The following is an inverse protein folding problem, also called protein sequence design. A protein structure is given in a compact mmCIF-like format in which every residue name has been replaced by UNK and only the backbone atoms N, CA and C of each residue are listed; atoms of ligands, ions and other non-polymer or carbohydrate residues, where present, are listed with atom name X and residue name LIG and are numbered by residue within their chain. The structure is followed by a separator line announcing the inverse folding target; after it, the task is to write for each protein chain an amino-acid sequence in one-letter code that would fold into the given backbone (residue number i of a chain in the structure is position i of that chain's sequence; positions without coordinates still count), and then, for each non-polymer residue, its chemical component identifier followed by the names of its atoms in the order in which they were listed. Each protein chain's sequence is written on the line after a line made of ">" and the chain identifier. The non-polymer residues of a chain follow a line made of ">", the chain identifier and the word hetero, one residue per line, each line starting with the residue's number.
data_IF_803996829066
#
_entry.id   IF_803996829066
#
_cell.length_a   1.000
_cell.length_b   1.000
_cell.length_c   1.000
_cell.angle_alpha   90.00
_cell.angle_beta   90.00
_cell.angle_gamma   90.00
#
_symmetry.space_group_name_H-M   'P 1'
#
loop_
_entity.id
_entity.type
_entity.pdbx_description
1 polymer ?
#
# COMPACT_ATOMS: atom_id res chain seq x y z
N UNK A 1 -18.01 17.45 2.25
CA UNK A 1 -16.77 17.73 2.90
C UNK A 1 -16.24 16.23 2.80
N UNK A 2 -14.60 16.31 2.45
CA UNK A 2 -14.04 14.85 2.98
C UNK A 2 -12.94 15.16 4.16
N UNK A 3 -12.36 14.16 4.67
CA UNK A 3 -11.11 13.43 5.37
C UNK A 3 -10.30 13.41 4.73
N UNK A 4 -9.32 13.92 4.94
CA UNK A 4 -7.73 13.37 4.85
C UNK A 4 -7.34 13.05 5.91
N UNK A 5 -7.06 11.57 6.39
CA UNK A 5 -6.87 10.78 7.11
C UNK A 5 -4.77 10.23 7.02
N UNK A 6 -4.33 11.46 8.19
CA UNK A 6 -3.13 11.47 8.05
C UNK A 6 -2.53 10.63 9.17
N UNK A 7 -1.75 9.23 8.86
CA UNK A 7 -1.22 8.72 10.15
C UNK A 7 -0.04 8.68 9.91
N UNK A 8 0.94 8.96 11.25
CA UNK A 8 2.06 9.01 11.52
C UNK A 8 2.93 8.57 12.63
N UNK A 9 4.04 8.61 12.34
CA UNK A 9 4.82 8.18 13.90
C UNK A 9 6.37 8.10 13.25
N UNK A 10 7.23 9.27 14.47
CA UNK A 10 8.42 9.39 13.86
C UNK A 10 8.48 9.76 12.91
N UNK A 11 7.79 11.32 12.52
CA UNK A 11 8.67 11.80 11.23
C UNK A 11 8.13 13.36 11.01
N UNK A 12 8.79 13.65 11.84
CA UNK A 12 9.30 14.79 12.11
C UNK A 12 9.82 15.75 11.17
N UNK A 13 10.84 15.30 10.41
CA UNK A 13 11.09 15.87 8.95
C UNK A 13 10.28 15.96 8.04
N UNK A 14 8.91 15.02 7.85
CA UNK A 14 8.31 15.22 7.14
C UNK A 14 6.81 15.72 6.93
N UNK A 15 6.25 15.86 8.68
CA UNK A 15 4.38 15.58 8.54
C UNK A 15 4.44 17.04 8.57
N UNK A 16 5.11 18.25 8.84
CA UNK A 16 4.84 19.67 8.23
C UNK A 16 4.32 19.96 6.84
N UNK A 17 5.28 19.12 5.40
CA UNK A 17 5.15 19.56 4.28
C UNK A 17 3.45 17.97 4.23
N UNK A 18 3.52 16.94 4.82
CA UNK A 18 2.29 16.40 4.55
C UNK A 18 1.11 17.36 5.20
N UNK A 19 1.06 18.03 5.88
CA UNK A 19 0.17 19.07 6.41
C UNK A 19 -0.04 19.74 5.42
N UNK A 20 0.85 20.51 4.64
CA UNK A 20 0.82 22.32 4.45
C UNK A 20 0.20 21.57 3.14
N UNK A 21 0.74 20.55 2.83
CA UNK A 21 0.59 19.69 1.02
C UNK A 21 -1.17 19.64 0.99
N UNK A 22 -1.75 19.22 1.84
CA UNK A 22 -3.31 19.24 1.78
C UNK A 22 -3.54 20.90 2.44
N UNK A 23 -3.12 21.79 3.12
CA UNK A 23 -4.05 22.68 3.33
C UNK A 23 -3.49 23.72 2.13
N UNK A 24 -2.88 23.23 1.27
CA UNK A 24 -3.09 23.86 -0.50
C UNK A 24 -4.03 23.48 -1.40
N UNK A 25 -4.50 22.57 -0.81
CA UNK A 25 -5.70 22.02 -2.07
C UNK A 25 -6.78 22.65 -2.63
N UNK A 26 -6.94 22.89 -3.54
CA UNK A 26 -8.59 23.65 -3.94
C UNK A 26 -9.15 23.29 -4.43
N UNK A 27 -10.46 23.11 -3.58
CA UNK A 27 -11.31 22.51 -3.40
C UNK A 27 -12.85 23.60 -3.41
N UNK A 28 -14.31 22.85 -3.52
CA UNK A 28 -15.42 23.70 -3.70
C UNK A 28 -15.78 22.94 -2.53
N UNK A 29 -15.51 22.12 -2.19
CA UNK A 29 -15.85 21.70 -0.50
C UNK A 29 -15.04 21.89 0.63
N UNK A 30 -15.57 21.39 2.01
CA UNK A 30 -14.59 21.61 3.24
C UNK A 30 -13.83 20.31 3.13
N UNK A 31 -12.66 20.70 3.25
CA UNK A 31 -11.47 19.44 4.09
C UNK A 31 -11.14 19.73 5.30
N UNK A 32 -11.30 18.52 5.67
CA UNK A 32 -10.54 18.40 7.13
C UNK A 32 -9.51 17.50 7.03
N UNK A 33 -8.36 17.49 8.07
CA UNK A 33 -7.21 16.22 8.54
C UNK A 33 -7.70 16.12 9.91
N UNK A 34 -7.55 14.57 9.60
CA UNK A 34 -7.51 14.11 10.92
C UNK A 34 -6.47 13.25 10.87
N UNK A 35 -5.42 13.61 11.94
CA UNK A 35 -3.85 13.35 12.03
C UNK A 35 -4.12 12.46 13.04
N UNK A 36 -3.62 10.73 12.50
CA UNK A 36 -3.65 9.70 13.43
C UNK A 36 -1.92 9.37 14.13
N UNK A 37 -2.01 9.93 15.15
CA UNK A 37 -0.51 10.07 15.98
C UNK A 37 -0.53 9.25 16.79
N UNK A 38 0.81 8.22 16.46
CA UNK A 38 1.20 7.21 17.10
C UNK A 38 1.95 7.23 18.14
N UNK A 39 2.15 8.60 18.99
CA UNK A 39 2.80 8.54 20.45
C UNK A 39 4.45 8.27 19.99
N UNK A 40 4.83 9.29 19.29
CA UNK A 40 6.19 9.53 18.48
C UNK A 40 7.23 9.91 19.85
N UNK A 41 8.44 9.51 19.69
CA UNK A 41 9.31 9.77 20.57
C UNK A 41 10.22 11.02 19.86
N UNK A 42 10.17 11.46 18.53
CA UNK A 42 10.39 12.74 17.88
C UNK A 42 9.24 13.70 18.09
N UNK A 43 9.21 14.85 17.51
CA UNK A 43 8.88 15.64 17.47
C UNK A 43 7.34 16.13 16.53
N UNK A 44 7.14 15.07 15.97
CA UNK A 44 6.04 14.89 15.27
C UNK A 44 4.68 15.70 15.86
N UNK A 45 4.39 15.11 16.86
CA UNK A 45 3.24 15.29 17.73
C UNK A 45 3.29 16.85 18.09
N UNK A 46 4.28 17.33 18.08
CA UNK A 46 4.46 19.08 18.53
C UNK A 46 4.31 19.76 17.22
N UNK A 47 4.92 19.59 16.27
CA UNK A 47 4.89 19.89 14.92
C UNK A 47 2.94 20.10 14.69
N UNK A 48 2.50 18.59 14.86
CA UNK A 48 0.94 18.61 14.55
C UNK A 48 -0.22 19.10 15.20
N UNK A 49 0.62 19.38 16.53
CA UNK A 49 0.14 20.65 17.54
C UNK A 49 -0.01 21.63 16.83
N UNK A 50 1.37 22.13 16.42
CA UNK A 50 0.82 23.57 16.19
C UNK A 50 0.17 23.85 14.87
N UNK A 51 0.20 23.20 14.05
CA UNK A 51 -0.82 23.16 13.41
C UNK A 51 -2.21 23.18 13.37
N UNK A 52 -2.31 22.13 14.27
CA UNK A 52 -3.82 21.83 14.97
C UNK A 52 -4.15 23.16 15.38
N UNK A 53 -3.51 23.84 16.47
CA UNK A 53 -3.35 25.09 17.02
C UNK A 53 -4.03 26.49 15.60
N UNK A 54 -3.11 26.32 14.79
CA UNK A 54 -3.44 27.43 13.57
C UNK A 54 -4.52 27.13 12.75
N UNK A 55 -4.85 25.70 12.68
CA UNK A 55 -5.84 25.33 11.65
C UNK A 55 -7.10 24.56 12.51
N UNK A 56 -7.29 25.32 13.58
CA UNK A 56 -8.51 24.64 14.53
C UNK A 56 -9.67 23.90 14.10
N UNK A 57 -10.26 24.26 12.74
CA UNK A 57 -11.31 24.19 11.84
C UNK A 57 -11.18 23.15 11.05
N UNK A 58 -9.71 22.82 10.69
CA UNK A 58 -9.56 21.99 9.37
C UNK A 58 -8.60 20.81 10.35
N UNK A 59 -8.16 21.04 11.04
CA UNK A 59 -6.93 19.63 11.58
C UNK A 59 -7.72 19.62 12.63
N UNK A 60 -7.58 18.46 13.20
CA UNK A 60 -7.97 17.72 14.50
C UNK A 60 -6.73 16.31 14.37
N UNK A 61 -6.47 16.27 15.84
CA UNK A 61 -5.10 15.27 16.19
C UNK A 61 -6.27 14.30 16.89
N UNK A 62 -5.81 13.18 16.33
CA UNK A 62 -6.07 11.25 17.36
C UNK A 62 -4.98 10.89 17.74
N UNK A 63 -4.65 10.89 19.34
CA UNK A 63 -3.42 10.06 19.89
C UNK A 63 -4.13 9.26 21.35
N UNK A 64 -2.93 8.54 21.60
CA UNK A 64 -2.89 7.86 22.66
C UNK A 64 -1.84 8.54 23.77
N UNK A 65 -1.47 7.61 24.24
CA UNK A 65 0.10 7.46 25.88
C UNK A 65 0.49 6.28 25.29
N UNK A 66 0.26 5.59 24.61
CA UNK A 66 1.22 4.57 23.67
C UNK A 66 1.36 4.34 22.71
N UNK A 67 1.97 3.86 22.00
CA UNK A 67 2.44 3.36 20.46
C UNK A 67 1.28 1.80 20.51
N UNK A 68 0.72 2.15 19.66
CA UNK A 68 -0.85 1.12 19.31
C UNK A 68 -0.66 0.26 17.96
N UNK A 69 0.66 0.33 17.53
CA UNK A 69 0.63 0.19 16.20
C UNK A 69 -0.15 0.90 15.50
N UNK A 70 0.06 0.75 14.15
CA UNK A 70 0.29 1.48 12.36
C UNK A 70 -1.38 0.69 12.32
N UNK A 71 -2.18 -0.14 12.36
CA UNK A 71 -3.26 -0.74 12.44
C UNK A 71 -4.11 0.25 12.62
N UNK A 72 -4.47 0.08 14.12
CA UNK A 72 -5.06 0.39 15.13
C UNK A 72 -5.05 1.66 15.15
N UNK A 73 -3.86 2.54 14.68
CA UNK A 73 -3.70 3.88 14.57
C UNK A 73 -4.19 4.55 13.07
N UNK A 74 -4.50 3.43 12.26
CA UNK A 74 -5.09 3.94 11.23
C UNK A 74 -6.63 4.04 11.31
N UNK A 75 -7.12 2.61 11.82
CA UNK A 75 -8.22 2.27 12.38
C UNK A 75 -9.44 3.48 13.32
N UNK A 76 -8.29 3.73 14.11
CA UNK A 76 -8.82 5.05 14.96
C UNK A 76 -9.03 6.60 13.95
N UNK A 77 -8.28 6.49 13.35
CA UNK A 77 -8.37 7.76 12.20
C UNK A 77 -9.39 8.27 11.70
N UNK A 78 -9.61 6.88 10.79
CA UNK A 78 -10.22 6.42 10.19
C UNK A 78 -11.99 6.71 10.94
N UNK A 79 -11.73 6.37 12.09
CA UNK A 79 -13.18 6.46 13.10
C UNK A 79 -13.69 7.63 13.18
N UNK A 80 -12.64 8.77 13.35
CA UNK A 80 -12.79 10.25 13.93
C UNK A 80 -13.36 10.72 12.69
N UNK A 81 -12.93 10.51 11.04
CA UNK A 81 -13.04 11.05 9.80
C UNK A 81 -15.37 11.73 10.38
N UNK A 82 -15.10 12.42 9.49
CA UNK A 82 -16.90 13.40 9.33
C UNK A 82 -16.91 13.65 8.12
N UNK A 83 -16.14 13.23 6.77
CA UNK A 83 -16.57 13.57 5.12
C UNK A 83 -17.24 12.02 4.96
N UNK A 84 -18.05 12.72 3.67
CA UNK A 84 -19.01 12.24 2.82
C UNK A 84 -17.29 10.65 2.29
N UNK A 85 -16.37 11.98 1.90
CA UNK A 85 -15.36 11.16 1.14
C UNK A 85 -13.88 10.59 2.40
N UNK A 86 -13.22 10.27 2.33
CA UNK A 86 -11.64 9.78 2.64
C UNK A 86 -10.63 9.81 1.67
N UNK A 87 -9.54 10.71 1.94
CA UNK A 87 -8.89 10.41 0.99
C UNK A 87 -7.49 10.24 2.34
N UNK A 88 -6.68 9.59 2.10
CA UNK A 88 -5.39 8.82 2.62
C UNK A 88 -4.25 9.39 2.71
N UNK A 89 -3.61 10.08 3.15
CA UNK A 89 -1.66 10.57 3.47
C UNK A 89 -1.39 10.00 4.00
N UNK A 90 0.10 9.34 4.25
CA UNK A 90 0.67 9.21 5.60
C UNK A 90 1.71 10.47 5.39
N UNK A 91 1.89 10.64 7.13
CA UNK A 91 2.71 11.93 7.36
C UNK A 91 4.26 11.84 6.57
N UNK A 92 4.99 10.80 5.98
CA UNK A 92 6.10 11.34 4.89
C UNK A 92 5.68 11.07 3.98
N UNK A 93 4.38 11.44 3.52
CA UNK A 93 4.67 11.66 1.84
C UNK A 93 3.30 13.28 1.49
N UNK A 94 3.27 13.40 0.59
CA UNK A 94 3.01 14.59 -0.03
C UNK A 94 2.08 14.85 -1.18
N UNK A 95 1.04 15.58 -0.88
CA UNK A 95 0.18 16.01 -2.40
C UNK A 95 1.24 16.71 -3.31
N UNK A 96 1.42 16.83 -4.54
CA UNK A 96 1.93 17.70 -5.69
C UNK A 96 0.67 18.45 -6.32
N UNK A 97 -0.42 17.67 -6.71
CA UNK A 97 -1.25 18.40 -7.88
C UNK A 97 -2.26 19.31 -6.49
N UNK A 98 -2.91 20.56 -6.57
CA UNK A 98 -3.51 21.42 -5.95
C UNK A 98 -4.90 21.27 -5.64
N UNK A 99 -5.46 20.38 -7.35
CA UNK A 99 -6.75 20.15 -7.34
C UNK A 99 -6.68 18.73 -7.26
N UNK A 100 -5.72 18.29 -6.87
CA UNK A 100 -6.40 16.27 -6.67
C UNK A 100 -7.26 16.20 -5.95
N UNK A 101 -8.15 16.63 -4.57
CA UNK A 101 -8.82 16.13 -4.19
C UNK A 101 -10.49 16.48 -4.88
N UNK A 102 -10.74 17.61 -5.46
CA UNK A 102 -11.36 17.92 -6.39
C UNK A 102 -11.44 16.97 -7.40
N UNK A 103 -10.56 17.12 -8.21
CA UNK A 103 -10.81 15.71 -9.22
C UNK A 103 -11.14 14.91 -8.85
N UNK A 104 -10.66 13.91 -7.84
CA UNK A 104 -11.24 13.04 -7.53
C UNK A 104 -12.24 12.62 -6.87
N UNK A 105 -12.89 14.09 -6.37
CA UNK A 105 -14.36 13.80 -5.80
C UNK A 105 -15.50 13.76 -7.23
N UNK A 106 -14.94 15.12 -7.76
CA UNK A 106 -15.51 15.07 -9.19
C UNK A 106 -15.59 13.78 -10.16
N UNK A 107 -14.75 12.95 -10.16
CA UNK A 107 -14.93 11.17 -10.73
C UNK A 107 -15.56 10.36 -9.83
N UNK A 108 -15.82 10.89 -8.31
CA UNK A 108 -16.70 9.74 -7.72
C UNK A 108 -18.33 10.27 -7.79
N UNK A 109 -18.46 11.63 -7.89
CA UNK A 109 -19.60 12.20 -7.86
C UNK A 109 -20.14 12.14 -9.28
N UNK A 110 -19.41 12.16 -10.15
CA UNK A 110 -20.00 11.52 -11.92
C UNK A 110 -20.33 10.17 -12.27
N UNK A 111 -19.93 9.32 -11.00
CA UNK A 111 -20.34 8.18 -11.19
C UNK A 111 -20.51 7.29 -9.88
N UNK A 112 -21.61 7.04 -9.42
CA UNK A 112 -22.52 6.46 -8.45
C UNK A 112 -22.31 5.49 -8.12
N UNK A 113 -21.84 4.40 -8.85
CA UNK A 113 -21.11 2.80 -8.68
C UNK A 113 -19.92 2.86 -8.39
N UNK A 114 -18.86 3.95 -8.75
CA UNK A 114 -17.83 4.10 -8.08
C UNK A 114 -17.25 4.24 -7.08
N UNK A 115 -16.55 3.50 -5.91
CA UNK A 115 -16.69 3.43 -4.47
C UNK A 115 -15.23 3.95 -4.02
N UNK A 116 -14.18 3.74 -5.18
CA UNK A 116 -12.44 4.45 -4.82
C UNK A 116 -12.29 5.10 -6.23
N UNK A 117 -11.48 5.89 -5.88
CA UNK A 117 -10.58 6.78 -7.43
C UNK A 117 -9.27 7.17 -6.78
N UNK A 118 -8.37 6.41 -7.99
CA UNK A 118 -6.86 6.50 -7.61
C UNK A 118 -6.43 7.26 -8.47
N UNK A 119 -4.93 7.99 -8.37
CA UNK A 119 -3.73 8.72 -9.00
C UNK A 119 -2.97 8.00 -9.36
N UNK A 120 -1.98 8.90 -10.09
CA UNK A 120 -0.74 8.29 -10.03
C UNK A 120 0.18 8.65 -8.65
N UNK A 121 1.19 8.53 -8.71
CA UNK A 121 2.48 8.94 -8.07
C UNK A 121 3.87 9.00 -8.22
N UNK A 122 4.44 9.69 -7.70
CA UNK A 122 5.79 9.66 -8.20
C UNK A 122 6.76 8.92 -6.60
N UNK A 123 7.31 7.83 -6.72
CA UNK A 123 8.08 6.99 -5.51
C UNK A 123 9.35 7.71 -5.58
N UNK A 124 9.75 8.73 -4.84
CA UNK A 124 10.94 8.87 -4.17
C UNK A 124 11.90 8.42 -3.31
N UNK A 125 12.96 8.25 -3.87
CA UNK A 125 14.17 7.60 -2.75
C UNK A 125 14.85 8.25 -1.77
N UNK A 126 15.48 8.20 -1.04
CA UNK A 126 16.47 8.94 0.13
C UNK A 126 17.79 9.76 -0.71
N UNK A 127 17.40 9.25 -2.25
CA UNK A 127 18.66 9.53 -2.83
C UNK A 127 18.70 10.76 -3.51
N UNK A 128 16.75 10.52 -3.80
CA UNK A 128 16.03 11.62 -5.05
C UNK A 128 15.83 11.36 -6.18
N UNK A 129 16.08 10.16 -6.28
CA UNK A 129 15.85 9.34 -7.66
C UNK A 129 13.71 8.84 -7.59
N UNK A 130 13.39 9.58 -8.60
CA UNK A 130 12.12 8.84 -8.77
C UNK A 130 11.36 8.35 -10.03
N UNK A 131 10.57 7.83 -9.14
CA UNK A 131 9.98 6.84 -10.41
C UNK A 131 8.51 6.78 -10.37
N UNK A 132 8.16 7.30 -11.73
CA UNK A 132 6.24 6.65 -11.45
C UNK A 132 5.58 5.82 -11.24
N UNK A 133 4.65 5.44 -10.72
CA UNK A 133 3.76 4.54 -10.18
C UNK A 133 2.04 4.72 -10.47
N UNK A 134 1.54 3.75 -10.71
CA UNK A 134 2.01 2.47 -11.16
C UNK A 134 2.55 2.61 -12.75
N UNK A 135 3.62 2.00 -12.87
CA UNK A 135 4.27 1.56 -14.44
C UNK A 135 3.09 0.86 -14.92
N UNK A 136 3.25 1.87 -16.68
CA UNK A 136 2.05 1.13 -17.45
C UNK A 136 0.53 2.38 -17.53
N UNK A 137 -0.42 1.43 -18.05
CA UNK A 137 -1.34 1.60 -17.62
C UNK A 137 -2.41 1.71 -16.65
N UNK A 138 -3.28 2.46 -16.29
CA UNK A 138 -4.13 2.48 -14.59
C UNK A 138 -4.86 1.53 -15.23
N UNK A 139 -5.03 0.42 -13.98
CA UNK A 139 -6.06 -0.40 -14.27
C UNK A 139 -7.20 -0.35 -13.32
N UNK A 140 -8.28 -1.15 -13.57
CA UNK A 140 -9.98 -0.64 -13.23
C UNK A 140 -10.79 -1.92 -13.00
N UNK A 141 -10.17 -3.32 -13.10
CA UNK A 141 -10.61 -4.34 -12.94
C UNK A 141 -10.22 -5.44 -11.93
N UNK A 142 -11.46 -5.98 -11.27
CA UNK A 142 -10.46 -6.71 -9.92
C UNK A 142 -9.77 -7.54 -10.32
N UNK A 143 -9.33 -8.13 -11.61
CA UNK A 143 -8.28 -9.43 -12.01
C UNK A 143 -7.47 -8.67 -11.71
N UNK A 144 -6.89 -7.44 -12.25
CA UNK A 144 -6.23 -6.73 -12.93
C UNK A 144 -5.60 -6.05 -11.29
N UNK A 145 -6.33 -5.85 -10.01
CA UNK A 145 -5.57 -5.88 -8.67
C UNK A 145 -4.77 -7.03 -7.89
N UNK A 146 -6.02 -7.65 -8.26
CA UNK A 146 -5.23 -9.08 -8.23
C UNK A 146 -3.57 -9.64 -8.29
N UNK A 147 -3.40 -8.94 -9.33
CA UNK A 147 -2.30 -9.13 -10.03
C UNK A 147 -1.04 -7.89 -9.67
N UNK A 148 -1.37 -6.84 -9.31
CA UNK A 148 -0.51 -6.02 -9.01
C UNK A 148 -1.33 -4.90 -8.07
N UNK A 149 -0.57 -4.90 -6.98
CA UNK A 149 -1.68 -3.34 -6.64
C UNK A 149 -1.11 -2.09 -7.17
N UNK A 150 -2.47 -1.23 -7.71
CA UNK A 150 -2.29 -0.37 -8.31
C UNK A 150 -2.11 0.99 -7.72
N UNK A 151 -2.84 1.06 -6.31
CA UNK A 151 -2.96 2.28 -5.98
C UNK A 151 -2.03 2.24 -4.42
N UNK A 152 -1.47 3.39 -4.55
CA UNK A 152 -0.66 3.74 -3.23
C UNK A 152 -1.67 4.51 -2.02
N UNK A 153 -1.93 4.46 -0.65
CA UNK A 153 -2.56 5.76 0.09
C UNK A 153 -2.70 6.66 -0.41
N UNK A 154 -1.30 7.62 -0.64
CA UNK A 154 -1.33 9.12 -0.82
C UNK A 154 -2.04 9.21 -1.92
N UNK A 155 -2.58 8.51 -3.42
CA UNK A 155 -3.30 8.37 -4.46
C UNK A 155 -4.45 8.37 -4.50
N UNK A 156 -5.07 8.00 -3.11
CA UNK A 156 -6.80 6.91 -3.14
C UNK A 156 -7.39 8.39 -2.58
N UNK A 157 -8.62 8.30 -2.81
CA UNK A 157 -9.85 8.73 -2.53
C UNK A 157 -11.22 7.77 -2.24
N UNK A 158 -11.54 7.37 -1.25
CA UNK A 158 -13.12 6.37 -1.01
C UNK A 158 -13.87 7.30 -0.82
N UNK A 159 -14.94 6.30 -0.87
CA UNK A 159 -16.33 6.51 0.11
C UNK A 159 -16.02 5.83 1.26
N UNK A 160 -16.78 6.83 2.43
CA UNK A 160 -16.35 6.92 3.80
C UNK A 160 -17.60 5.77 4.21
N UNK A 161 -18.71 5.79 3.54
CA UNK A 161 -19.59 4.34 3.77
C UNK A 161 -18.99 2.69 3.56
N UNK A 162 -18.79 3.19 2.37
CA UNK A 162 -17.69 1.38 1.97
C UNK A 162 -16.69 1.43 2.79
N UNK A 163 -15.68 2.24 3.24
CA UNK A 163 -14.35 1.75 4.39
C UNK A 163 -15.29 1.52 5.34
N UNK A 164 -16.29 1.75 5.98
CA UNK A 164 -16.87 1.29 7.36
C UNK A 164 -17.38 -0.15 6.63
N UNK A 165 -18.25 -0.15 5.61
CA UNK A 165 -18.45 -1.48 5.26
C UNK A 165 -17.22 -2.40 4.86
N UNK A 166 -15.78 -1.93 4.89
CA UNK A 166 -15.04 -3.23 4.78
C UNK A 166 -14.44 -3.36 5.66
N UNK A 167 -14.25 -2.58 7.00
CA UNK A 167 -13.82 -3.29 8.42
C UNK A 167 -14.61 -3.73 8.61
N UNK A 168 -16.56 -3.72 8.75
CA UNK A 168 -17.22 -4.90 9.46
C UNK A 168 -17.24 -5.87 8.62
N UNK A 169 -16.62 -6.20 7.07
CA UNK A 169 -17.33 -7.15 6.59
C UNK A 169 -16.03 -8.14 6.45
N UNK A 170 -14.78 -7.78 6.53
CA UNK A 170 -13.39 -8.29 6.33
C UNK A 170 -12.84 -8.51 7.30
N UNK A 171 -12.54 -7.33 8.33
CA UNK A 171 -11.99 -6.87 10.22
C UNK A 171 -10.85 -7.48 9.43
N UNK A 172 -9.88 -6.59 9.08
CA UNK A 172 -8.42 -7.25 9.21
C UNK A 172 -7.67 -7.30 10.32
N UNK A 173 -8.28 -6.92 11.47
CA UNK A 173 -7.39 -7.36 12.77
C UNK A 173 -7.69 -8.61 13.04
N UNK A 174 -8.31 -9.64 12.21
CA UNK A 174 -8.84 -10.85 12.47
C UNK A 174 -7.59 -11.71 11.30
N UNK A 175 -6.48 -10.84 11.06
CA UNK A 175 -5.63 -11.24 9.82
C UNK A 175 -4.63 -10.76 10.02
N UNK A 176 -3.83 -11.11 11.43
CA UNK A 176 -2.34 -10.62 11.34
C UNK A 176 -0.93 -10.95 10.90
N UNK A 177 -1.66 -12.25 10.08
CA UNK A 177 -0.84 -12.74 8.94
C UNK A 177 -0.43 -11.53 7.91
N UNK A 178 -1.57 -10.60 7.62
CA UNK A 178 -1.53 -9.56 6.72
C UNK A 178 -0.71 -8.80 6.85
N UNK A 179 0.55 -8.09 6.19
CA UNK A 179 1.28 -6.87 6.44
C UNK A 179 1.12 -5.84 6.17
N UNK A 180 -0.15 -5.68 5.37
CA UNK A 180 -0.29 -4.18 5.00
C UNK A 180 -1.72 -4.02 5.44
N UNK A 181 -2.57 -3.24 5.24
CA UNK A 181 -3.94 -2.63 4.86
C UNK A 181 -4.80 -2.23 3.80
N UNK A 182 -3.42 -2.02 3.18
CA UNK A 182 -4.18 -0.91 1.79
C UNK A 182 -4.64 -1.77 0.93
N UNK A 183 -4.21 -3.08 0.56
CA UNK A 183 -4.12 -4.01 -0.76
C UNK A 183 -5.62 -5.02 -0.14
N UNK A 184 -5.77 -5.47 1.23
CA UNK A 184 -7.26 -6.14 1.08
C UNK A 184 -8.07 -4.99 1.02
N UNK A 185 -7.85 -3.47 1.70
CA UNK A 185 -8.75 -3.11 1.21
C UNK A 185 -9.24 -2.25 -0.27
N UNK A 186 -8.40 -2.10 -0.82
CA UNK A 186 -8.50 -2.15 -2.38
C UNK A 186 -9.09 -3.10 -3.01
N UNK A 187 -9.05 -4.64 -2.88
CA UNK A 187 -9.43 -5.30 -3.40
C UNK A 187 -10.67 -6.11 -2.98
N UNK A 188 -10.93 -5.47 -1.58
CA UNK A 188 -12.74 -5.78 -1.31
C UNK A 188 -13.46 -4.16 -2.05
N UNK A 189 -13.12 -3.35 -2.10
CA UNK A 189 -13.49 -2.14 -2.99
C UNK A 189 -14.19 -2.85 -5.06
N UNK A 190 -12.94 -3.25 -5.14
CA UNK A 190 -12.66 -3.68 -6.55
C UNK A 190 -13.58 -5.20 -6.61
N UNK A 191 -14.10 -5.70 -5.52
CA UNK A 191 -15.20 -6.49 -5.45
C UNK A 191 -16.31 -6.49 -5.11
N UNK A 192 -16.69 -4.98 -4.60
CA UNK A 192 -17.70 -5.01 -4.19
C UNK A 192 -18.31 -3.23 -4.88
N UNK A 193 -17.52 -2.71 -5.42
CA UNK A 193 -18.24 -1.70 -6.28
C UNK A 193 -17.14 -1.24 -7.83
N UNK A 194 -17.29 -0.32 -8.52
CA UNK A 194 -16.96 -0.01 -9.37
C UNK A 194 -15.14 0.56 -8.85
N UNK A 195 -13.85 1.00 -9.41
CA UNK A 195 -13.00 2.03 -9.50
C UNK A 195 -12.58 2.70 -10.31
N UNK A 196 -12.51 3.99 -9.88
CA UNK A 196 -11.42 4.63 -10.90
C UNK A 196 -10.29 5.16 -11.15
N UNK A 197 -9.66 5.54 -12.26
CA UNK A 197 -8.27 5.99 -12.14
C UNK A 197 -8.08 7.42 -12.86
N UNK A 198 -7.36 8.73 -12.20
CA UNK A 198 -7.35 9.40 -13.02
C UNK A 198 -5.56 9.51 -13.33
N UNK A 199 -5.39 9.30 -15.01
CA UNK A 199 -4.00 9.05 -15.07
C UNK A 199 -3.36 10.34 -15.13
N UNK A 200 -2.34 10.55 -13.78
CA UNK A 200 -1.95 11.85 -13.38
C UNK A 200 -1.22 11.82 -12.36
N UNK A 201 0.16 12.01 -12.12
CA UNK A 201 0.71 12.05 -10.57
C UNK A 201 0.29 13.48 -10.01
N UNK A 202 -0.62 13.03 -8.92
CA UNK A 202 -0.78 14.03 -7.60
C UNK A 202 0.10 13.83 -6.32
N UNK A 203 0.77 13.17 -6.19
CA UNK A 203 1.47 12.88 -4.75
C UNK A 203 2.90 12.54 -5.24
N UNK A 204 3.64 12.26 -4.06
CA UNK A 204 4.29 11.72 -3.80
C UNK A 204 4.87 10.67 -3.14
N UNK A 205 5.37 9.67 -2.80
CA UNK A 205 5.45 8.78 -2.06
C UNK A 205 7.13 8.16 -2.06
N UNK A 206 6.94 8.93 -0.44
CA UNK A 206 8.57 8.45 0.20
C UNK A 206 9.30 6.95 0.17
N UNK A 207 9.90 6.41 -0.46
CA UNK A 207 10.47 5.31 -0.19
C UNK A 207 11.23 5.50 0.62
N UNK A 208 11.41 5.27 2.23
CA UNK A 208 12.26 5.08 3.37
C UNK A 208 12.73 3.94 3.17
N UNK A 209 14.47 3.83 4.18
CA UNK A 209 14.53 2.50 4.14
C UNK A 209 14.23 1.83 5.26
N UNK A 210 13.36 2.40 6.29
CA UNK A 210 13.02 1.68 7.31
C UNK A 210 11.51 1.75 6.80
N UNK A 211 10.72 1.74 5.94
CA UNK A 211 9.55 1.21 5.73
C UNK A 211 9.22 0.01 5.50
N UNK A 212 8.06 -0.97 6.27
CA UNK A 212 7.78 -2.14 6.25
C UNK A 212 8.25 -2.59 4.56
N UNK A 213 7.54 -2.34 3.46
CA UNK A 213 7.41 -2.74 2.59
C UNK A 213 8.87 -2.61 1.66
N UNK A 214 9.88 -2.06 2.30
CA UNK A 214 11.29 -1.59 1.69
C UNK A 214 12.11 -2.50 2.57
N UNK A 215 12.00 -2.94 3.57
CA UNK A 215 13.32 -3.76 4.46
C UNK A 215 14.13 -4.27 4.18
N UNK A 216 15.41 -3.69 4.56
CA UNK A 216 16.55 -4.74 4.15
C UNK A 216 16.91 -5.63 3.94
N UNK A 217 16.40 -6.23 5.36
CA UNK A 217 16.33 -7.93 5.47
C UNK A 217 15.16 -8.74 4.68
N UNK A 218 15.96 -9.49 3.68
CA UNK A 218 15.10 -10.36 2.50
C UNK A 218 13.85 -10.95 2.80
N UNK A 219 14.62 -11.78 4.50
CA UNK A 219 13.09 -12.69 5.01
C UNK A 219 12.06 -12.04 5.58
N UNK A 220 12.51 -10.43 5.93
CA UNK A 220 11.20 -9.51 5.74
C UNK A 220 10.28 -9.41 4.66
N UNK A 221 11.18 -9.12 3.15
CA UNK A 221 10.96 -8.99 1.83
C UNK A 221 10.21 -10.02 1.46
N UNK A 222 10.49 -11.52 1.94
CA UNK A 222 9.61 -12.51 1.18
C UNK A 222 8.48 -12.68 2.19
N UNK A 223 8.36 -12.64 3.55
CA UNK A 223 7.49 -12.44 4.07
C UNK A 223 6.11 -11.41 4.09
N UNK A 224 6.35 -10.49 3.53
CA UNK A 224 5.72 -9.14 2.77
C UNK A 224 5.25 -9.42 1.68
N UNK A 225 5.97 -10.03 0.39
CA UNK A 225 5.74 -10.39 -0.62
C UNK A 225 4.46 -11.61 -0.67
N UNK A 226 4.65 -13.14 0.31
CA UNK A 226 4.40 -13.96 0.45
C UNK A 226 2.82 -13.24 1.16
N UNK A 227 2.10 -12.19 1.81
CA UNK A 227 1.60 -11.91 2.60
C UNK A 227 0.54 -10.95 1.35
N UNK A 228 0.96 -10.35 0.67
CA UNK A 228 0.49 -9.87 -0.48
C UNK A 228 -0.03 -10.74 -1.55
N UNK A 229 0.82 -12.00 -1.93
CA UNK A 229 0.20 -12.98 -2.59
C UNK A 229 -0.94 -13.86 -1.89
N UNK A 230 -1.13 -14.08 -0.57
CA UNK A 230 -2.08 -14.76 0.70
C UNK A 230 -3.44 -13.86 -0.22
N UNK A 231 -3.26 -12.22 0.68
CA UNK A 231 -4.50 -11.64 0.24
C UNK A 231 -5.35 -11.44 -0.82
N UNK A 232 -4.40 -11.43 -1.94
CA UNK A 232 -4.96 -11.89 -3.33
C UNK A 232 -5.45 -12.99 -3.52
N UNK A 233 -4.97 -14.54 -2.86
CA UNK A 233 -5.54 -15.59 -3.33
C UNK A 233 -6.72 -15.50 -2.53
N UNK A 234 -6.66 -15.43 -1.08
CA UNK A 234 -7.74 -14.74 -0.35
C UNK A 234 -9.48 -14.54 -1.16
N UNK A 235 -8.96 -12.97 -1.96
CA UNK A 235 -9.93 -12.56 -2.46
C UNK A 235 -10.36 -13.51 -3.42
N UNK A 236 -9.23 -13.70 -4.08
CA UNK A 236 -9.67 -14.69 -5.75
C UNK A 236 -10.62 -15.78 -4.79
N UNK A 237 -10.42 -16.74 -3.88
CA UNK A 237 -11.33 -17.97 -3.49
C UNK A 237 -12.82 -16.82 -3.63
N UNK A 238 -12.76 -15.94 -2.54
CA UNK A 238 -14.17 -15.45 -1.81
C UNK A 238 -14.79 -14.76 -3.00
N UNK A 239 -14.13 -14.24 -4.00
CA UNK A 239 -14.91 -13.29 -4.60
C UNK A 239 -14.83 -13.77 -6.69
N UNK A 240 -13.90 -14.38 -6.80
CA UNK A 240 -13.79 -14.62 -7.89
C UNK A 240 -13.78 -16.40 -8.26
N UNK A 241 -14.35 -17.05 -7.38
CA UNK A 241 -14.54 -18.73 -7.46
C UNK A 241 -12.97 -19.19 -8.19
N UNK A 242 -12.05 -18.48 -7.28
CA UNK A 242 -10.95 -19.26 -7.59
C UNK A 242 -10.05 -19.02 -9.15
N UNK A 243 -10.96 -18.28 -10.28
CA UNK A 243 -10.11 -18.10 -11.47
C UNK A 243 -8.85 -17.93 -11.54
N UNK A 244 -7.94 -17.18 -10.30
CA UNK A 244 -7.07 -16.69 -11.07
C UNK A 244 -5.88 -17.48 -10.02
N UNK A 245 -6.18 -18.59 -9.10
CA UNK A 245 -5.64 -18.98 -8.07
C UNK A 245 -3.80 -19.60 -8.81
N UNK A 246 -4.07 -20.17 -9.93
CA UNK A 246 -3.03 -21.30 -10.76
C UNK A 246 -2.28 -20.10 -11.07
N UNK A 247 -2.55 -18.78 -11.55
CA UNK A 247 -1.52 -17.45 -11.83
C UNK A 247 -0.81 -16.74 -10.80
N UNK A 248 -1.91 -16.63 -9.71
CA UNK A 248 -1.62 -15.98 -8.34
C UNK A 248 0.07 -16.86 -7.34
N UNK A 249 -0.49 -18.34 -7.33
CA UNK A 249 0.77 -19.44 -6.90
C UNK A 249 1.49 -19.39 -7.80
N UNK A 250 1.59 -19.34 -9.06
CA UNK A 250 3.09 -19.23 -9.73
C UNK A 250 3.71 -18.07 -9.44
N UNK A 251 2.96 -16.66 -9.00
CA UNK A 251 3.63 -15.56 -8.89
C UNK A 251 3.78 -15.48 -7.55
N UNK A 252 3.15 -16.26 -6.93
CA UNK A 252 4.04 -16.10 -5.14
C UNK A 252 4.81 -16.83 -5.67
N UNK A 253 5.40 -17.71 -6.33
CA UNK A 253 6.49 -18.51 -5.85
C UNK A 253 7.71 -17.83 -6.84
N UNK A 254 7.19 -17.61 -8.07
CA UNK A 254 8.31 -17.10 -8.64
C UNK A 254 8.85 -15.54 -8.14
N UNK A 255 8.51 -14.28 -7.91
CA UNK A 255 8.98 -13.68 -6.60
C UNK A 255 9.47 -13.84 -5.46
N UNK A 256 8.73 -14.86 -4.61
CA UNK A 256 9.82 -15.69 -3.53
C UNK A 256 10.88 -16.23 -3.86
N UNK A 257 11.32 -16.70 -5.18
CA UNK A 257 12.37 -17.50 -5.75
C UNK A 257 12.97 -16.17 -6.14
N UNK A 258 12.97 -15.18 -6.80
CA UNK A 258 13.53 -13.86 -7.12
C UNK A 258 14.15 -13.13 -6.01
N UNK A 259 13.55 -12.97 -5.19
CA UNK A 259 13.78 -12.78 -3.63
C UNK A 259 14.69 -13.36 -3.14
N UNK A 260 14.89 -14.81 -2.69
CA UNK A 260 15.86 -15.12 -2.49
C UNK A 260 17.30 -15.51 -3.32
N UNK A 261 17.38 -15.34 -4.64
CA UNK A 261 17.97 -15.72 -5.59
C UNK A 261 18.74 -14.42 -5.21
N UNK A 262 18.60 -13.44 -5.25
CA UNK A 262 19.55 -12.15 -4.66
C UNK A 262 20.35 -12.19 -3.42
N UNK A 263 19.34 -12.51 -2.90
CA UNK A 263 19.85 -12.18 -1.00
C UNK A 263 19.56 -13.24 -0.21
N UNK A 264 19.11 -14.75 -0.58
CA UNK A 264 19.25 -15.98 -0.27
C UNK A 264 20.47 -16.74 -0.08
N UNK A 265 20.48 -17.56 1.22
CA UNK A 265 21.52 -19.24 0.65
C UNK A 265 20.96 -20.22 -0.21
N UNK A 266 22.16 -20.84 -1.03
CA UNK A 266 21.19 -21.91 -2.12
C UNK A 266 20.22 -22.88 -1.39
N UNK A 267 20.76 -22.81 0.04
CA UNK A 267 19.94 -24.28 0.48
C UNK A 267 18.42 -23.85 0.75
N UNK A 268 17.96 -22.19 1.54
CA UNK A 268 17.03 -21.80 1.32
C UNK A 268 16.05 -21.80 -0.01
N UNK A 269 17.02 -21.30 -1.14
CA UNK A 269 16.22 -21.31 -2.38
C UNK A 269 15.48 -22.58 -2.52
N UNK A 270 16.31 -23.56 -3.04
CA UNK A 270 15.90 -25.32 -2.69
C UNK A 270 14.88 -25.73 -2.23
N UNK A 271 14.81 -25.26 -0.02
CA UNK A 271 13.61 -25.82 0.51
C UNK A 271 12.51 -25.08 -0.06
N UNK A 272 12.54 -24.08 -0.22
CA UNK A 272 11.46 -23.25 -1.01
C UNK A 272 10.58 -23.60 -1.53
N UNK A 273 11.21 -23.94 -3.04
CA UNK A 273 11.05 -24.50 -4.16
C UNK A 273 10.66 -25.49 -4.27
N UNK A 274 11.17 -26.77 -3.40
CA UNK A 274 10.88 -28.01 -2.84
C UNK A 274 9.04 -28.04 -2.18
N UNK A 275 9.42 -26.80 -0.86
CA UNK A 275 7.88 -27.15 -0.23
C UNK A 275 6.75 -26.42 -1.27
N UNK A 276 6.96 -25.71 -2.24
CA UNK A 276 6.20 -25.01 -3.30
C UNK A 276 5.73 -25.86 -3.76
N UNK A 277 6.97 -26.66 -4.96
CA UNK A 277 6.11 -27.69 -6.04
C UNK A 277 5.70 -29.05 -4.71
N UNK A 278 5.89 -29.51 -3.60
CA UNK A 278 5.32 -30.05 -2.86
C UNK A 278 3.80 -29.59 -2.50
N UNK A 279 3.38 -28.87 -2.27
CA UNK A 279 1.84 -27.96 -1.80
C UNK A 279 1.15 -28.22 -3.53
N UNK A 280 1.56 -27.88 -4.20
CA UNK A 280 1.26 -27.12 -5.47
C UNK A 280 1.75 -27.47 -7.13
N UNK A 281 2.13 -28.94 -6.65
CA UNK A 281 2.86 -29.72 -8.02
C UNK A 281 1.92 -29.29 -9.82
N UNK A 282 0.78 -29.67 -9.54
CA UNK A 282 0.28 -29.34 -10.90
C UNK A 282 0.53 -27.91 -11.64
N UNK A 283 0.36 -26.93 -10.22
CA UNK A 283 0.33 -25.34 -10.71
C UNK A 283 1.51 -24.37 -10.80
N UNK A 284 3.20 -25.65 -10.26
CA UNK A 284 4.27 -24.81 -10.33
C UNK A 284 5.08 -25.75 -11.51
N UNK A 285 4.46 -26.64 -12.49
CA UNK A 285 5.43 -27.32 -13.77
C UNK A 285 5.43 -26.15 -15.10
N UNK A 286 6.48 -25.08 -14.11
CA UNK A 286 6.60 -24.13 -15.73
C UNK A 286 8.08 -24.25 -15.60
N UNK A 287 8.61 -24.58 -17.05
CA UNK A 287 10.21 -24.33 -17.61
C UNK A 287 10.89 -22.93 -17.19
N UNK A 288 10.27 -22.46 -17.14
CA UNK A 288 10.82 -21.03 -17.06
C UNK A 288 10.99 -21.10 -15.06
N UNK A 289 10.53 -21.51 -14.09
CA UNK A 289 11.50 -21.84 -12.73
C UNK A 289 12.19 -22.98 -12.76
N UNK A 290 12.18 -23.60 -13.73
CA UNK A 290 13.96 -24.38 -13.89
C UNK A 290 15.05 -24.09 -14.13
N UNK A 291 14.20 -22.54 -15.52
CA UNK A 291 15.50 -22.18 -16.12
C UNK A 291 16.39 -21.28 -15.72
N UNK A 292 15.41 -20.02 -14.56
CA UNK A 292 16.04 -19.37 -13.11
C UNK A 292 16.69 -20.42 -12.35
N UNK A 293 16.35 -21.23 -12.01
CA UNK A 293 16.71 -21.84 -10.76
C UNK A 293 18.85 -22.70 -11.53
N UNK A 294 18.47 -23.57 -12.48
CA UNK A 294 19.43 -23.44 -13.56
C UNK A 294 20.61 -22.11 -13.81
N UNK A 295 20.18 -21.15 -14.59
CA UNK A 295 20.66 -19.85 -14.31
C UNK A 295 21.72 -19.34 -13.09
N UNK A 296 21.20 -19.35 -12.11
CA UNK A 296 21.47 -19.02 -10.69
C UNK A 296 22.13 -19.76 -10.03
N UNK A 297 22.52 -21.15 -10.44
CA UNK A 297 23.35 -22.29 -9.78
C UNK A 297 24.66 -21.53 -10.69
N UNK A 298 24.48 -21.84 -12.36
CA UNK A 298 25.41 -21.62 -13.18
C UNK A 298 26.38 -20.31 -12.55
N UNK A 299 25.41 -18.88 -12.47
CA UNK A 299 26.01 -17.76 -12.27
C UNK A 299 26.95 -17.72 -10.65
N UNK A 300 25.95 -18.33 -9.70
CA UNK A 300 26.88 -18.37 -8.60
C UNK A 300 28.18 -19.41 -8.51
N UNK A 301 28.07 -20.61 -9.41
CA UNK A 301 29.25 -21.31 -9.58
C UNK A 301 30.67 -20.62 -10.19
N UNK A 302 29.77 -20.12 -11.38
CA UNK A 302 31.35 -18.97 -12.10
C UNK A 302 31.78 -17.86 -11.46
N UNK A 303 30.88 -17.49 -10.46
CA UNK A 303 31.47 -15.92 -9.66
C UNK A 303 32.15 -16.18 -8.47
N UNK A 304 32.34 -17.78 -8.25
CA UNK A 304 32.50 -18.04 -7.06
C UNK A 304 33.99 -18.36 -7.22
N UNK A 305 34.60 -18.40 -8.80
CA UNK A 305 35.75 -18.74 -8.88
C UNK A 305 36.93 -17.34 -9.22
N UNK A 306 36.21 -16.08 -9.32
CA UNK A 306 36.94 -14.92 -9.06
C UNK A 306 37.37 -14.34 -7.57
N UNK A 307 37.26 -14.84 -6.73
CA UNK A 307 37.27 -14.13 -5.11
C UNK A 307 38.75 -15.34 -4.73
N UNK A 308 39.84 -15.78 -5.27
CA UNK A 308 40.52 -16.88 -5.14
C UNK A 308 42.09 -16.04 -5.76
#
# INVERSE_FOLDING_TARGET
>A
MLSVIMTTYNHERYVAEAIESVLRQQTSFRVEIVIGEDCSTDRTLNIARDYERMYPEAIRIVTSEENVGWRKNYRRTIAAARGKYIALLDGDDYFTHRKKLQMQVDMLESDPEAGMCYTRSERVDEEGNATLYPEGECVTTFEAMLRRNPAENCTVVARRNLVEQYYEEVRPEEHPEWRTDDLPMWLWFAAKSKYRAIDCPTAVHRVLRESVSHSPKYREKIAFVDSLADISLWYDERYNDRCMRHELLRAKHNTALWVLSYNGGIGEYIARWWHDVGEHRPLIRNIASYGLFAKKIFWRMWHKTDKR
#
